data_IF_116639459647
#
_entry.id   IF_116639459647
#
_cell.length_a   1.000
_cell.length_b   1.000
_cell.length_c   1.000
_cell.angle_alpha   90.00
_cell.angle_beta   90.00
_cell.angle_gamma   90.00
#
_symmetry.space_group_name_H-M   'P 1'
#
loop_
_entity.id
_entity.type
_entity.pdbx_description
1 polymer ?
#
# COMPACT_ATOMS: atom_id res chain seq x y z
N UNK A 1 2.63 21.92 -11.23
CA UNK A 1 3.71 20.70 -10.87
C UNK A 1 4.61 20.71 -10.26
N UNK A 2 4.31 19.38 -10.62
CA UNK A 2 5.55 18.51 -9.53
C UNK A 2 6.95 19.15 -10.17
N UNK A 3 7.62 19.73 -8.80
CA UNK A 3 9.18 19.76 -9.21
C UNK A 3 9.45 18.72 -9.09
N UNK A 4 11.59 18.58 -9.31
CA UNK A 4 12.22 17.59 -9.19
C UNK A 4 12.53 17.30 -7.81
N UNK A 5 12.19 18.66 -6.73
CA UNK A 5 12.51 18.46 -4.93
C UNK A 5 11.28 18.21 -4.61
N UNK A 6 9.73 18.30 -5.41
CA UNK A 6 8.60 17.25 -4.94
C UNK A 6 8.77 15.50 -4.64
N UNK A 7 9.26 15.47 -5.95
CA UNK A 7 9.51 14.16 -5.82
C UNK A 7 10.60 13.29 -4.89
N UNK A 8 11.34 13.80 -4.55
CA UNK A 8 12.62 13.19 -3.80
C UNK A 8 12.73 13.96 -1.98
N UNK A 9 11.58 14.80 -2.06
CA UNK A 9 11.29 15.18 -0.34
C UNK A 9 10.43 15.43 0.15
N UNK A 10 9.22 15.55 -0.59
CA UNK A 10 7.51 15.35 -0.39
C UNK A 10 7.26 14.67 1.06
N UNK A 11 6.52 14.80 2.46
CA UNK A 11 6.43 14.03 3.06
C UNK A 11 5.22 12.93 2.48
N UNK A 12 5.05 11.97 2.11
CA UNK A 12 4.15 10.91 1.69
C UNK A 12 2.91 11.42 2.16
N UNK A 13 2.44 11.83 3.22
CA UNK A 13 1.40 12.19 4.32
C UNK A 13 0.50 13.62 3.23
N UNK A 14 1.27 14.14 2.84
CA UNK A 14 1.25 15.94 2.05
C UNK A 14 0.42 15.53 0.33
N UNK A 15 1.12 13.96 -0.19
CA UNK A 15 0.70 13.78 -1.34
C UNK A 15 -0.55 13.09 -1.02
N UNK A 16 -1.78 12.72 -2.39
CA UNK A 16 -2.97 12.40 -2.29
C UNK A 16 -3.09 11.12 -3.90
N UNK A 17 -3.00 9.96 -3.45
CA UNK A 17 -2.84 9.29 -1.92
C UNK A 17 -1.47 9.55 -1.62
N UNK A 18 -1.54 8.99 -0.19
CA UNK A 18 -0.05 8.90 0.00
C UNK A 18 0.93 8.01 -0.35
N UNK A 19 1.94 8.74 -0.74
CA UNK A 19 3.28 8.11 -2.08
C UNK A 19 4.58 8.26 -1.10
N UNK A 20 4.86 7.26 -1.05
CA UNK A 20 6.74 6.72 -0.15
C UNK A 20 7.49 7.89 -1.39
N UNK A 21 8.33 7.92 -0.55
CA UNK A 21 9.44 8.59 -1.40
C UNK A 21 9.80 7.92 -2.30
N UNK A 22 10.68 8.11 -3.61
CA UNK A 22 11.63 7.14 -4.09
C UNK A 22 12.69 6.74 -3.50
N UNK A 23 12.98 5.04 -3.40
CA UNK A 23 13.95 4.40 -2.74
C UNK A 23 13.72 3.79 -1.17
N UNK A 24 12.33 4.28 -0.84
CA UNK A 24 11.94 4.10 0.70
C UNK A 24 10.54 3.27 0.70
N UNK A 25 10.31 2.73 -0.58
CA UNK A 25 8.86 1.85 -1.28
C UNK A 25 9.30 0.54 -0.84
N UNK A 26 7.87 -0.42 0.06
CA UNK A 26 8.54 -2.27 0.30
C UNK A 26 8.00 -2.58 -1.34
N UNK A 27 7.16 -1.85 -2.76
CA UNK A 27 7.35 -2.22 -3.41
C UNK A 27 8.36 -2.23 -4.76
N UNK A 28 9.43 -0.87 -4.29
CA UNK A 28 10.39 -1.66 -5.31
C UNK A 28 11.42 -2.69 -4.67
N UNK A 29 11.44 -3.48 -3.77
CA UNK A 29 12.71 -4.67 -3.18
C UNK A 29 11.22 -5.69 -3.41
N UNK A 30 9.62 -5.56 -4.52
CA UNK A 30 9.05 -6.90 -4.57
C UNK A 30 8.58 -7.29 -3.26
N UNK A 31 8.58 -6.23 -2.09
CA UNK A 31 8.32 -6.79 -0.48
C UNK A 31 6.54 -7.04 -0.11
N UNK A 32 5.99 -6.04 -1.42
CA UNK A 32 4.74 -5.18 -1.04
C UNK A 32 3.79 -5.90 -2.40
N UNK A 33 2.65 -5.77 -2.01
CA UNK A 33 1.53 -6.23 -2.79
C UNK A 33 0.51 -5.27 -3.09
N UNK A 34 -0.49 -4.76 -3.91
CA UNK A 34 -1.93 -3.96 -3.61
C UNK A 34 -2.69 -4.81 -4.56
N UNK A 35 -3.59 -4.93 -3.91
CA UNK A 35 -4.73 -5.81 -4.29
C UNK A 35 -5.67 -5.05 -4.71
N UNK A 36 -6.48 -5.74 -6.11
CA UNK A 36 -7.73 -4.99 -6.50
C UNK A 36 -8.56 -6.10 -6.42
N UNK A 37 -9.99 -5.37 -6.90
CA UNK A 37 -11.35 -6.57 -7.35
C UNK A 37 -11.87 -5.69 -8.74
N UNK A 38 -11.36 -6.17 -9.66
CA UNK A 38 -11.69 -6.10 -10.82
C UNK A 38 -10.86 -4.97 -11.05
N UNK A 39 -12.26 -3.89 -11.59
CA UNK A 39 -11.62 -2.64 -12.08
C UNK A 39 -11.15 -1.47 -10.63
N UNK A 40 -11.22 -2.18 -9.49
CA UNK A 40 -11.63 -1.33 -8.35
C UNK A 40 -10.74 -1.55 -7.20
N UNK A 41 -10.37 -0.84 -6.31
CA UNK A 41 -9.46 -0.83 -4.90
C UNK A 41 -10.13 -1.89 -4.10
N UNK A 42 -9.50 -2.61 -3.15
CA UNK A 42 -9.97 -3.14 -2.17
C UNK A 42 -9.92 -1.82 -1.30
N UNK A 43 -11.88 -2.15 -0.70
CA UNK A 43 -11.79 -1.25 0.40
C UNK A 43 -11.82 -1.81 1.77
N UNK A 44 -12.08 -1.03 3.09
CA UNK A 44 -11.96 -1.55 4.07
C UNK A 44 -12.95 -2.63 4.42
N UNK A 45 -14.49 -2.04 4.30
CA UNK A 45 -15.40 -2.56 4.63
C UNK A 45 -15.96 -3.96 3.76
N UNK A 46 -15.00 -4.06 2.54
CA UNK A 46 -15.17 -5.30 1.65
C UNK A 46 -14.99 -6.82 1.84
N UNK A 47 -15.68 -7.72 1.09
CA UNK A 47 -15.57 -9.05 1.55
C UNK A 47 -14.38 -9.23 1.40
N UNK A 48 -12.87 -8.98 0.47
CA UNK A 48 -12.51 -9.53 -0.26
C UNK A 48 -11.09 -8.85 0.91
N UNK A 49 -11.07 -7.28 1.30
CA UNK A 49 -10.45 -7.50 2.79
C UNK A 49 -10.79 -8.15 3.81
N UNK A 50 -11.67 -8.13 4.36
CA UNK A 50 -12.33 -9.14 5.33
C UNK A 50 -11.51 -10.57 5.13
N UNK A 51 -11.54 -11.54 3.59
CA UNK A 51 -10.47 -12.23 3.09
C UNK A 51 -8.97 -12.33 3.20
N UNK A 52 -8.73 -11.32 3.23
CA UNK A 52 -7.26 -11.11 3.29
C UNK A 52 -6.95 -10.66 4.62
N UNK A 53 -7.60 -10.13 5.34
CA UNK A 53 -7.46 -9.39 7.24
C UNK A 53 -7.15 -11.12 7.38
N UNK A 54 -8.39 -11.95 7.26
CA UNK A 54 -8.34 -13.46 8.26
C UNK A 54 -6.88 -14.43 7.47
N UNK A 55 -6.51 -13.81 6.27
CA UNK A 55 -5.74 -14.84 5.51
C UNK A 55 -4.47 -14.55 5.69
N UNK A 56 -3.81 -13.44 4.42
CA UNK A 56 -2.95 -12.86 4.66
C UNK A 56 -1.68 -13.35 5.32
N UNK A 57 -1.93 -13.09 6.55
CA UNK A 57 -0.71 -13.82 7.87
C UNK A 57 -0.10 -14.81 7.59
N UNK A 58 -1.32 -16.01 7.16
CA UNK A 58 -0.47 -17.42 6.64
C UNK A 58 0.55 -17.51 5.56
N UNK A 59 0.77 -16.30 4.71
CA UNK A 59 1.38 -16.17 3.74
C UNK A 59 2.40 -15.24 3.91
N UNK A 60 2.57 -14.66 5.32
CA UNK A 60 3.46 -13.81 5.41
C UNK A 60 2.95 -12.18 4.98
N UNK A 61 2.06 -12.13 4.86
CA UNK A 61 1.77 -10.50 4.42
C UNK A 61 0.87 -9.73 5.46
N UNK A 62 1.19 -8.94 5.68
CA UNK A 62 0.17 -7.40 6.64
C UNK A 62 -0.04 -6.51 5.89
N UNK A 63 -1.23 -6.37 6.26
CA UNK A 63 -1.89 -4.83 5.87
C UNK A 63 -1.10 -3.83 6.19
N UNK A 64 -0.96 -2.73 5.34
CA UNK A 64 -0.53 -1.68 6.17
C UNK A 64 -2.25 -0.77 6.09
N UNK A 65 -2.57 -0.12 7.40
CA UNK A 65 -3.69 -0.01 8.20
C UNK A 65 -4.60 1.16 7.11
N UNK A 66 -3.97 2.24 6.60
CA UNK A 66 -4.14 3.32 5.85
C UNK A 66 -4.92 2.78 4.43
N UNK A 67 -4.21 2.05 3.91
CA UNK A 67 -4.61 1.09 2.49
C UNK A 67 -4.72 0.02 2.62
N UNK A 68 -6.40 -0.23 2.75
CA UNK A 68 -6.71 -1.49 2.78
C UNK A 68 -6.58 -2.63 1.66
N UNK A 69 -6.09 -2.10 0.52
CA UNK A 69 -5.33 -3.01 -0.77
C UNK A 69 -3.74 -3.05 -0.79
N UNK A 70 -3.24 -2.58 0.51
CA UNK A 70 -1.57 -2.83 0.73
C UNK A 70 -1.37 -3.69 1.76
N UNK A 71 -0.90 -4.57 1.09
CA UNK A 71 -0.42 -5.88 2.33
C UNK A 71 1.04 -5.70 1.74
N UNK A 72 1.80 -5.81 2.94
CA UNK A 72 3.79 -6.16 3.10
C UNK A 72 3.66 -7.43 3.60
N UNK A 73 4.96 -7.81 3.36
CA UNK A 73 6.23 -7.94 4.80
C UNK A 73 6.24 -7.91 5.77
N UNK A 74 5.94 -6.47 6.39
CA UNK A 74 6.10 -6.04 7.44
C UNK A 74 4.95 -4.80 7.83
N UNK A 75 4.05 -5.21 7.25
CA UNK A 75 2.16 -4.19 7.08
C UNK A 75 2.82 -2.37 7.77
N UNK A 76 3.91 -1.82 6.75
CA UNK A 76 4.42 -0.88 6.65
C UNK A 76 4.20 -0.22 4.69
#
# INVERSE_FOLDING_TARGET
GETHENVWKKPAKDCNPPTAIPGTSMHESGRALDFRNGSGSIKKDSREYAWLKANAPRYGLFNYPQEPWHWSTSGR
#
